data_IF_640471519797
#
_entry.id   IF_640471519797
#
_cell.length_a   1.000
_cell.length_b   1.000
_cell.length_c   1.000
_cell.angle_alpha   90.00
_cell.angle_beta   90.00
_cell.angle_gamma   90.00
#
_symmetry.space_group_name_H-M   'P 1'
#
loop_
_entity.id
_entity.type
_entity.pdbx_description
1 polymer ?
#
# COMPACT_ATOMS: atom_id res chain seq x y z
N UNK A 1 -21.27 1.14 2.30
CA UNK A 1 -20.15 1.20 3.60
C UNK A 1 -18.67 0.30 3.20
N UNK A 2 -17.78 0.79 3.65
CA UNK A 2 -16.40 -0.22 3.31
C UNK A 2 -16.50 -1.76 3.96
N UNK A 3 -16.20 -2.27 3.74
CA UNK A 3 -16.38 -3.87 3.80
C UNK A 3 -14.91 -4.44 4.20
N UNK A 4 -13.73 -3.69 4.21
CA UNK A 4 -12.98 -3.48 4.64
C UNK A 4 -12.15 -2.07 4.98
N UNK A 5 -12.06 -1.76 5.97
CA UNK A 5 -11.41 -0.95 6.90
C UNK A 5 -9.71 -0.75 7.10
N UNK A 6 -8.86 -0.79 6.34
CA UNK A 6 -7.52 -0.95 6.17
C UNK A 6 -6.81 -0.30 6.32
N UNK A 7 -5.35 -0.55 6.82
CA UNK A 7 -4.22 0.05 6.64
C UNK A 7 -3.09 -0.98 6.62
N UNK A 8 -1.93 -0.26 5.68
CA UNK A 8 -1.07 -1.04 5.60
C UNK A 8 0.01 -1.43 6.63
N UNK A 9 0.66 -2.47 6.58
CA UNK A 9 2.08 -2.52 7.37
C UNK A 9 3.22 -2.98 7.30
N UNK A 10 4.17 -2.45 7.60
CA UNK A 10 5.50 -2.57 6.72
C UNK A 10 6.49 -3.60 7.37
N UNK A 11 6.41 -5.12 7.25
CA UNK A 11 6.90 -6.01 7.98
C UNK A 11 8.55 -5.77 7.68
N UNK A 12 8.94 -5.54 8.90
CA UNK A 12 10.63 -4.82 8.78
C UNK A 12 11.39 -6.06 9.57
N UNK A 13 12.16 -5.32 10.42
CA UNK A 13 12.95 -6.12 11.32
C UNK A 13 12.29 -6.18 12.71
N UNK A 14 11.84 -5.77 13.17
CA UNK A 14 10.26 -5.57 14.52
C UNK A 14 10.56 -6.94 15.31
N UNK A 15 10.49 -7.13 16.16
CA UNK A 15 10.39 -8.48 17.40
C UNK A 15 8.79 -8.97 16.58
N UNK A 16 8.44 -10.07 17.17
CA UNK A 16 7.03 -10.73 17.40
C UNK A 16 6.24 -10.33 18.17
N UNK A 17 7.01 -9.09 19.35
CA UNK A 17 6.24 -8.45 20.20
C UNK A 17 5.85 -7.41 20.04
N UNK A 18 6.93 -6.75 19.45
CA UNK A 18 6.26 -5.66 18.58
C UNK A 18 5.40 -5.49 17.27
N UNK A 19 5.98 -6.29 16.43
CA UNK A 19 4.38 -6.78 15.77
C UNK A 19 3.24 -7.18 16.06
N UNK A 20 3.07 -7.57 17.45
CA UNK A 20 2.06 -8.05 17.59
C UNK A 20 1.11 -6.65 18.90
N UNK A 21 1.99 -6.39 19.12
CA UNK A 21 1.46 -4.58 19.53
C UNK A 21 0.92 -3.74 18.89
N UNK A 22 1.61 -3.85 17.79
CA UNK A 22 1.39 -2.49 16.42
C UNK A 22 0.43 -3.45 15.93
N UNK A 23 -0.12 -4.41 15.77
CA UNK A 23 -1.42 -5.05 15.17
C UNK A 23 -2.71 -5.27 16.11
N UNK A 24 -2.44 -5.33 17.70
CA UNK A 24 -3.44 -4.70 18.34
C UNK A 24 -4.04 -3.32 18.16
N UNK A 25 -2.50 -2.25 18.16
CA UNK A 25 -3.64 -1.04 18.22
C UNK A 25 -3.89 -0.85 16.85
N UNK A 26 -3.65 -1.42 15.78
CA UNK A 26 -4.63 -1.34 14.70
C UNK A 26 -6.08 -1.80 14.29
N UNK A 27 -6.21 -3.21 15.23
CA UNK A 27 -7.16 -3.81 15.32
C UNK A 27 -7.99 -2.61 16.30
N UNK A 28 -7.67 -2.71 17.55
CA UNK A 28 -8.69 -1.83 18.42
C UNK A 28 -8.89 -0.59 18.41
N UNK A 29 -7.64 0.26 18.65
CA UNK A 29 -7.06 1.72 18.14
C UNK A 29 -8.05 2.67 17.16
N UNK A 30 -7.30 1.69 16.31
CA UNK A 30 -7.54 2.00 14.81
C UNK A 30 -8.89 2.26 13.81
N UNK A 31 -9.52 0.70 14.69
CA UNK A 31 -11.01 0.50 14.32
C UNK A 31 -10.26 -0.13 12.84
N UNK A 32 -9.80 -1.01 12.64
CA UNK A 32 -9.53 -1.46 11.01
C UNK A 32 -9.91 -2.98 10.99
N UNK A 33 -10.44 -3.34 10.15
CA UNK A 33 -10.89 -4.97 10.11
C UNK A 33 -9.66 -5.77 9.26
N UNK A 34 -8.74 -5.00 8.84
CA UNK A 34 -8.27 -6.01 7.70
C UNK A 34 -6.25 -5.33 8.01
N UNK A 35 -5.54 -5.62 7.66
CA UNK A 35 -3.97 -5.09 7.75
C UNK A 35 -3.24 -5.86 6.24
N UNK A 36 -2.80 -4.90 5.07
CA UNK A 36 -2.32 -5.33 4.40
C UNK A 36 -0.70 -5.26 4.51
N UNK A 37 -0.79 -6.53 4.76
CA UNK A 37 1.61 -7.03 5.12
C UNK A 37 2.31 -6.99 4.30
N UNK A 38 3.24 -5.88 4.06
CA UNK A 38 3.61 -5.26 2.93
C UNK A 38 5.17 -6.10 3.75
N UNK A 39 6.41 -7.13 2.72
CA UNK A 39 7.45 -7.94 2.82
C UNK A 39 7.69 -8.76 2.54
N UNK A 40 8.51 -9.67 3.69
CA UNK A 40 9.10 -11.07 2.43
C UNK A 40 9.23 -12.17 3.21
N UNK A 41 8.61 -13.45 2.60
CA UNK A 41 9.91 -14.54 3.44
C UNK A 41 9.02 -14.85 4.55
N UNK A 42 9.50 -15.80 5.69
CA UNK A 42 9.04 -15.83 6.88
C UNK A 42 8.60 -15.21 7.78
N UNK A 43 9.05 -14.30 7.63
CA UNK A 43 8.79 -12.81 8.53
C UNK A 43 6.90 -12.29 7.89
N UNK A 44 6.67 -11.88 6.82
CA UNK A 44 5.60 -11.67 6.20
C UNK A 44 4.64 -12.67 6.54
N UNK A 45 4.92 -13.95 6.70
CA UNK A 45 3.81 -15.32 6.92
C UNK A 45 3.97 -15.18 8.63
N UNK A 46 4.87 -15.00 9.27
CA UNK A 46 4.65 -15.01 10.82
C UNK A 46 3.62 -13.38 11.31
N UNK A 47 3.84 -12.73 10.61
CA UNK A 47 3.46 -11.21 10.75
C UNK A 47 1.85 -11.41 10.19
N UNK A 48 1.60 -12.48 9.33
CA UNK A 48 0.21 -12.86 8.61
C UNK A 48 -0.61 -13.41 10.13
N UNK A 49 0.17 -14.53 10.28
CA UNK A 49 -0.71 -15.38 11.55
C UNK A 49 -0.71 -14.53 12.91
N UNK A 50 -0.07 -13.88 12.98
CA UNK A 50 -0.34 -12.74 14.14
C UNK A 50 -1.45 -12.01 14.11
N UNK A 51 -1.61 -11.21 13.19
CA UNK A 51 -2.98 -10.23 12.81
C UNK A 51 -4.25 -11.50 12.57
N UNK A 52 -4.05 -12.81 11.99
CA UNK A 52 -5.24 -12.97 11.92
C UNK A 52 -5.32 -13.37 13.79
N UNK A 53 -4.44 -14.02 14.53
CA UNK A 53 -4.64 -14.34 15.80
C UNK A 53 -5.49 -13.31 16.82
N UNK A 54 -5.02 -11.81 15.89
CA UNK A 54 -5.77 -10.31 17.27
C UNK A 54 -6.83 -10.18 16.23
N UNK A 55 -7.57 -10.88 15.59
CA UNK A 55 -8.91 -10.64 15.33
C UNK A 55 -8.52 -9.75 13.56
N UNK A 56 -7.78 -9.68 12.75
CA UNK A 56 -7.34 -9.08 12.02
C UNK A 56 -7.82 -9.67 10.99
N UNK A 57 -8.22 -9.83 9.47
CA UNK A 57 -7.90 -9.64 7.89
C UNK A 57 -7.02 -9.48 7.62
N UNK A 58 -6.43 -10.54 6.96
CA UNK A 58 -5.14 -10.14 6.37
C UNK A 58 -4.90 -9.94 4.41
N UNK A 59 -4.21 -9.18 3.77
CA UNK A 59 -4.04 -9.11 2.51
C UNK A 59 -2.23 -9.11 2.67
N UNK A 60 -2.23 -9.89 2.42
CA UNK A 60 -0.61 -10.67 2.50
C UNK A 60 0.23 -10.09 0.72
N UNK A 61 0.84 -9.13 1.16
CA UNK A 61 1.66 -8.54 -0.18
C UNK A 61 3.21 -8.98 -0.14
N UNK A 62 3.43 -9.86 -0.96
CA UNK A 62 5.31 -10.33 -1.14
C UNK A 62 5.53 -8.91 -1.88
N UNK A 63 6.62 -8.64 -1.55
CA UNK A 63 7.32 -7.38 -2.18
C UNK A 63 8.65 -7.22 -1.53
N UNK A 64 8.95 -8.08 -2.87
CA UNK A 64 10.94 -8.07 -3.01
C UNK A 64 11.21 -7.42 -4.29
N UNK A 65 11.38 -6.15 -4.38
CA UNK A 65 11.91 -5.26 -5.44
C UNK A 65 13.05 -6.20 -5.98
N UNK A 66 13.22 -5.58 -7.90
CA UNK A 66 14.31 -6.01 -8.65
C UNK A 66 14.51 -7.73 -8.53
N UNK A 67 13.74 -8.34 -8.24
CA UNK A 67 13.96 -9.80 -8.26
C UNK A 67 13.81 -10.22 -9.73
N UNK A 68 14.82 -11.01 -10.44
CA UNK A 68 13.91 -11.50 -11.75
C UNK A 68 12.77 -12.15 -11.61
N UNK A 69 12.26 -12.23 -13.08
CA UNK A 69 10.56 -12.28 -13.12
C UNK A 69 10.68 -14.12 -12.48
N UNK A 70 11.70 -15.17 -12.90
CA UNK A 70 11.33 -16.56 -12.44
C UNK A 70 11.75 -16.24 -10.58
N UNK A 71 12.69 -15.90 -10.38
CA UNK A 71 12.46 -15.77 -8.78
C UNK A 71 11.38 -14.50 -8.14
N UNK A 72 10.79 -14.12 -8.20
CA UNK A 72 9.83 -13.55 -8.27
C UNK A 72 8.78 -14.47 -8.33
N UNK A 73 8.39 -15.44 -9.55
CA UNK A 73 7.46 -16.02 -9.55
C UNK A 73 7.94 -17.86 -8.20
N UNK A 74 8.59 -18.10 -7.99
CA UNK A 74 9.45 -18.85 -7.10
C UNK A 74 9.19 -18.33 -6.22
N UNK A 75 9.18 -17.14 -5.69
CA UNK A 75 8.89 -16.34 -4.10
C UNK A 75 7.22 -16.85 -4.12
N UNK A 76 6.42 -16.15 -5.25
CA UNK A 76 5.06 -16.20 -5.12
C UNK A 76 4.50 -17.48 -4.94
N UNK A 77 5.22 -18.46 -5.30
CA UNK A 77 4.70 -19.94 -5.10
C UNK A 77 5.30 -20.40 -3.57
N UNK A 78 5.90 -19.97 -3.28
CA UNK A 78 6.54 -20.10 -1.75
C UNK A 78 5.49 -19.31 -0.83
N UNK A 79 5.28 -18.47 -0.69
CA UNK A 79 3.76 -17.29 -0.25
C UNK A 79 2.64 -18.16 -0.89
N UNK A 80 2.40 -18.54 -1.49
CA UNK A 80 1.31 -18.50 -2.16
C UNK A 80 0.65 -20.21 -1.13
N UNK A 81 1.86 -20.97 -0.72
CA UNK A 81 2.02 -22.18 -0.22
C UNK A 81 1.05 -22.12 1.21
N UNK A 82 2.15 -21.15 1.60
CA UNK A 82 2.13 -20.35 3.39
C UNK A 82 0.86 -20.16 3.39
N UNK A 83 0.31 -19.00 2.62
CA UNK A 83 -1.04 -18.30 2.98
C UNK A 83 -2.08 -19.36 2.67
N UNK A 84 -2.22 -20.44 1.94
CA UNK A 84 -3.09 -21.76 1.47
C UNK A 84 -3.28 -22.54 3.15
N UNK A 85 -2.22 -22.34 3.96
CA UNK A 85 -2.19 -22.71 5.13
C UNK A 85 -2.97 -21.76 6.43
N UNK A 86 -2.69 -20.72 6.37
CA UNK A 86 -3.43 -19.52 7.01
C UNK A 86 -4.78 -19.24 6.75
N UNK A 87 -5.25 -19.64 5.40
CA UNK A 87 -6.51 -19.58 4.53
C UNK A 87 -7.81 -20.65 5.32
N UNK A 88 -6.87 -22.25 5.44
CA UNK A 88 -7.31 -23.16 6.13
C UNK A 88 -7.75 -23.05 7.74
N UNK A 89 -6.86 -22.27 8.27
CA UNK A 89 -6.70 -22.17 9.37
C UNK A 89 -8.34 -20.99 9.74
N UNK A 90 -8.18 -20.03 9.20
CA UNK A 90 -9.04 -18.86 9.20
C UNK A 90 -9.42 -18.74 7.78
N UNK A 91 -10.53 -19.46 7.16
CA UNK A 91 -11.15 -19.07 6.23
C UNK A 91 -11.81 -17.80 6.36
N UNK A 92 -12.11 -17.23 4.86
CA UNK A 92 -12.36 -16.05 4.21
C UNK A 92 -12.03 -14.44 4.95
N UNK A 93 -10.74 -15.13 5.70
CA UNK A 93 -9.39 -14.19 6.37
C UNK A 93 -8.38 -13.88 5.51
N UNK A 94 -7.87 -14.26 4.53
CA UNK A 94 -6.64 -14.17 3.97
C UNK A 94 -6.71 -13.68 2.50
N UNK A 95 -6.31 -13.12 1.93
CA UNK A 95 -6.39 -12.05 0.50
C UNK A 95 -5.08 -12.24 -0.09
N UNK A 96 -4.40 -12.88 -1.02
CA UNK A 96 -3.11 -12.79 -1.52
C UNK A 96 -3.09 -11.61 -3.10
N UNK A 97 -1.86 -11.01 -2.72
CA UNK A 97 -1.34 -9.99 -3.74
C UNK A 97 -0.44 -10.89 -4.42
N UNK A 98 -0.74 -11.04 -5.72
CA UNK A 98 0.69 -11.46 -6.84
C UNK A 98 1.34 -10.55 -6.46
N UNK A 99 1.13 -9.47 -6.54
CA UNK A 99 2.34 -8.33 -6.91
C UNK A 99 1.68 -7.14 -6.60
N UNK A 100 3.04 -5.65 -6.58
CA UNK A 100 2.56 -4.51 -6.36
C UNK A 100 3.38 -3.81 -7.62
N UNK A 101 2.36 -2.94 -8.36
CA UNK A 101 3.33 -1.81 -9.47
C UNK A 101 4.71 -2.55 -10.42
N UNK A 102 4.58 -4.03 -10.96
CA UNK A 102 5.63 -4.57 -11.35
C UNK A 102 6.32 -3.79 -12.91
N UNK A 103 5.53 -3.07 -13.63
CA UNK A 103 5.83 -1.95 -14.63
C UNK A 103 7.38 -1.18 -14.30
N UNK A 104 7.42 -1.08 -13.12
CA UNK A 104 8.41 -0.50 -12.36
C UNK A 104 8.91 -0.91 -11.31
N UNK A 105 8.64 -2.09 -10.20
CA UNK A 105 9.16 -2.92 -9.18
C UNK A 105 10.20 -4.09 -10.17
N UNK A 106 9.26 -5.12 -11.28
CA UNK A 106 10.19 -6.33 -11.45
C UNK A 106 11.03 -6.27 -13.05
N UNK A 107 12.14 -6.35 -12.83
CA UNK A 107 12.83 -5.96 -14.10
C UNK A 107 12.28 -6.58 -15.08
N UNK A 108 12.70 -5.93 -16.25
CA UNK A 108 12.52 -6.58 -17.34
C UNK A 108 10.99 -6.26 -18.05
N UNK A 109 10.33 -5.90 -17.52
CA UNK A 109 9.24 -4.72 -18.18
C UNK A 109 9.27 -3.63 -18.51
N UNK A 110 10.01 -2.61 -18.44
CA UNK A 110 10.80 -1.17 -18.23
C UNK A 110 11.86 -1.56 -18.42
N UNK A 111 12.91 -1.28 -19.48
CA UNK A 111 14.54 -1.06 -19.42
C UNK A 111 15.07 0.24 -17.93
N UNK A 112 15.55 -0.53 -17.51
CA UNK A 112 16.59 0.52 -16.44
C UNK A 112 17.04 -0.76 -15.25
N UNK A 113 18.09 -0.23 -14.52
CA UNK A 113 18.98 -1.51 -13.42
C UNK A 113 17.95 -1.36 -12.04
N UNK A 114 17.41 -0.19 -12.15
CA UNK A 114 16.37 -0.01 -10.45
C UNK A 114 15.32 0.24 -10.74
N UNK A 115 14.06 0.20 -10.11
CA UNK A 115 12.90 0.77 -9.66
C UNK A 115 12.79 2.35 -10.07
N UNK A 116 13.29 2.62 -9.40
CA UNK A 116 13.57 4.49 -9.71
C UNK A 116 13.51 4.94 -11.00
N UNK A 117 14.63 4.35 -11.44
CA UNK A 117 14.92 5.08 -12.88
C UNK A 117 13.87 4.13 -14.27
N UNK A 118 13.39 2.89 -13.90
CA UNK A 118 12.22 2.78 -14.73
C UNK A 118 11.13 3.48 -14.35
N UNK A 119 10.77 3.89 -13.15
CA UNK A 119 9.72 5.04 -13.04
C UNK A 119 9.78 6.16 -13.21
N UNK A 120 11.21 6.94 -13.35
CA UNK A 120 11.20 7.92 -14.51
C UNK A 120 11.25 8.32 -15.88
N UNK A 121 11.43 6.65 -16.83
CA UNK A 121 11.29 6.50 -17.18
C UNK A 121 9.48 6.17 -17.64
N UNK A 122 8.50 5.75 -17.29
CA UNK A 122 7.59 5.50 -17.28
C UNK A 122 6.88 7.32 -17.34
N UNK A 123 7.29 7.58 -16.24
CA UNK A 123 6.70 9.38 -16.15
C UNK A 123 7.05 10.19 -16.85
N UNK A 124 7.77 9.78 -17.73
CA UNK A 124 7.97 10.78 -18.91
C UNK A 124 7.79 10.11 -20.18
N UNK A 125 7.82 8.86 -20.29
CA UNK A 125 7.50 8.40 -21.45
C UNK A 125 6.57 7.20 -22.05
N UNK A 126 5.42 7.77 -20.46
CA UNK A 126 4.56 6.63 -20.81
C UNK A 126 3.54 6.21 -22.22
N UNK A 127 3.20 7.31 -22.96
CA UNK A 127 3.39 7.00 -24.17
C UNK A 127 3.56 6.21 -25.14
N UNK A 128 5.00 6.51 -25.13
CA UNK A 128 6.17 5.46 -25.71
C UNK A 128 5.82 3.84 -25.29
N UNK A 129 6.13 3.86 -24.19
CA UNK A 129 6.47 2.76 -23.44
C UNK A 129 5.05 2.07 -23.48
N UNK A 130 3.81 2.45 -23.36
CA UNK A 130 2.37 2.00 -22.85
C UNK A 130 2.59 0.52 -23.37
N UNK A 131 2.29 0.04 -24.76
CA UNK A 131 1.91 -0.94 -25.38
C UNK A 131 3.21 -1.87 -25.05
N UNK A 132 4.39 -1.46 -24.83
CA UNK A 132 5.69 -2.99 -23.93
C UNK A 132 5.07 -3.00 -22.44
N UNK A 133 4.49 -2.44 -22.00
CA UNK A 133 4.51 -2.35 -20.33
C UNK A 133 3.04 -3.48 -20.54
N UNK A 134 1.68 -2.86 -21.02
CA UNK A 134 0.96 -3.68 -21.23
C UNK A 134 0.74 -5.23 -21.20
N UNK A 135 1.49 -5.38 -22.62
CA UNK A 135 2.03 -6.58 -23.22
C UNK A 135 2.51 -7.57 -22.44
N UNK A 136 3.99 -6.71 -21.78
CA UNK A 136 4.66 -7.79 -20.99
C UNK A 136 4.53 -7.76 -19.55
N UNK A 137 3.17 -6.87 -18.82
CA UNK A 137 2.94 -7.12 -17.86
C UNK A 137 1.95 -7.90 -17.61
N UNK A 138 1.14 -8.00 -18.74
CA UNK A 138 -0.26 -8.94 -19.47
C UNK A 138 0.81 -10.08 -18.54
N UNK A 139 1.85 -10.41 -19.60
CA UNK A 139 2.40 -11.47 -19.60
C UNK A 139 2.88 -12.72 -18.26
N UNK A 140 3.40 -11.54 -17.44
CA UNK A 140 3.91 -11.61 -16.30
C UNK A 140 2.39 -12.20 -15.36
N UNK A 141 1.70 -11.15 -15.63
CA UNK A 141 0.70 -11.24 -14.44
C UNK A 141 -0.22 -12.56 -14.83
N UNK A 142 -0.41 -13.23 -15.47
CA UNK A 142 -0.88 -14.37 -16.42
C UNK A 142 -0.37 -15.54 -15.61
N UNK A 143 1.11 -15.74 -15.74
CA UNK A 143 2.04 -16.54 -14.99
C UNK A 143 2.12 -16.40 -13.18
N UNK A 144 2.01 -15.28 -13.09
CA UNK A 144 1.73 -14.94 -11.38
C UNK A 144 0.44 -15.45 -11.02
N UNK A 145 -0.26 -15.38 -11.64
CA UNK A 145 -1.99 -15.64 -11.14
C UNK A 145 -1.71 -17.34 -11.41
N UNK A 146 -1.28 -17.28 -12.61
CA UNK A 146 -1.27 -19.39 -12.79
C UNK A 146 -0.65 -20.07 -11.11
N UNK A 147 0.19 -19.29 -10.98
CA UNK A 147 1.29 -19.83 -10.17
C UNK A 147 0.63 -19.84 -9.24
N UNK A 148 0.26 -18.71 -8.26
CA UNK A 148 -0.42 -18.52 -6.87
C UNK A 148 -1.75 -19.43 -7.36
N UNK A 149 -2.58 -19.79 -8.34
CA UNK A 149 -3.61 -20.57 -8.23
C UNK A 149 -2.80 -22.18 -7.76
N UNK A 150 -1.98 -22.61 -8.26
CA UNK A 150 -1.35 -23.71 -8.08
C UNK A 150 -1.78 -24.24 -6.16
N UNK A 151 -1.38 -23.17 -5.79
CA UNK A 151 -1.10 -23.37 -4.44
C UNK A 151 -2.23 -22.28 -3.34
N UNK A 152 -2.83 -21.35 -3.61
CA UNK A 152 -3.90 -21.06 -3.21
C UNK A 152 -5.30 -20.67 -3.45
N UNK A 153 -6.37 -21.51 -2.82
CA UNK A 153 -7.59 -21.38 -3.39
C UNK A 153 -8.39 -20.16 -3.07
N UNK A 154 -7.85 -19.32 -2.13
CA UNK A 154 -8.92 -17.86 -1.69
C UNK A 154 -8.78 -16.36 -2.83
N UNK A 155 -8.87 -15.69 -2.37
CA UNK A 155 -8.72 -14.64 -3.39
C UNK A 155 -8.04 -13.97 -3.49
N UNK A 156 -7.18 -14.02 -4.73
CA UNK A 156 -6.13 -12.87 -5.05
C UNK A 156 -6.51 -11.70 -6.20
N UNK A 157 -5.88 -10.49 -5.59
CA UNK A 157 -5.98 -9.57 -6.87
C UNK A 157 -4.09 -9.05 -6.96
N UNK A 158 -4.09 -7.43 -7.50
CA UNK A 158 -2.57 -7.15 -7.72
C UNK A 158 -2.73 -5.84 -7.72
N UNK A 159 -1.69 -5.03 -7.20
CA UNK A 159 -2.04 -3.66 -6.50
C UNK A 159 -1.26 -2.71 -7.98
N UNK A 160 -1.98 -2.31 -8.77
CA UNK A 160 -2.07 -1.68 -10.08
C UNK A 160 -1.65 -0.23 -10.06
N UNK A 161 -0.69 0.35 -10.64
CA UNK A 161 -0.52 1.72 -10.50
C UNK A 161 -1.35 2.01 -11.10
N UNK A 162 -1.56 4.08 -11.21
CA UNK A 162 -2.53 4.38 -12.31
C UNK A 162 -2.18 4.64 -14.16
N UNK A 163 -1.18 4.07 -14.32
CA UNK A 163 -0.86 3.99 -15.44
C UNK A 163 -0.61 2.40 -16.18
N UNK A 164 -0.98 1.76 -15.79
CA UNK A 164 -1.18 0.05 -16.14
C UNK A 164 -2.00 -0.12 -15.89
N UNK A 165 -2.70 -1.20 -17.39
CA UNK A 165 -3.88 -1.92 -17.89
C UNK A 165 -3.75 -3.36 -17.62
N UNK A 166 -4.50 -3.55 -16.57
CA UNK A 166 -4.38 -4.89 -16.15
C UNK A 166 -5.94 -5.69 -16.59
N UNK A 167 -5.41 -6.87 -17.07
CA UNK A 167 -6.87 -7.90 -17.39
C UNK A 167 -7.52 -8.23 -16.00
N UNK A 168 -8.42 -7.74 -15.32
CA UNK A 168 -8.74 -7.78 -14.27
C UNK A 168 -9.75 -9.13 -13.80
N UNK A 169 -9.71 -9.90 -15.24
CA UNK A 169 -10.57 -11.08 -15.41
C UNK A 169 -9.92 -12.18 -14.82
N UNK A 170 -8.24 -12.07 -14.59
CA UNK A 170 -7.49 -13.20 -13.75
C UNK A 170 -7.27 -12.75 -12.71
N UNK A 171 -8.63 -12.01 -12.26
CA UNK A 171 -8.30 -11.82 -9.89
C UNK A 171 -9.64 -11.75 -9.70
N UNK A 172 -9.73 -12.34 -8.78
CA UNK A 172 -11.14 -11.94 -8.03
C UNK A 172 -11.38 -10.35 -7.40
N UNK A 173 -10.10 -9.37 -7.40
CA UNK A 173 -10.76 -8.71 -6.85
C UNK A 173 -10.13 -7.23 -7.84
N UNK A 174 -10.47 -6.34 -8.00
CA UNK A 174 -10.05 -5.28 -8.82
C UNK A 174 -9.35 -4.50 -7.65
N UNK A 175 -7.48 -4.13 -7.61
CA UNK A 175 -6.59 -3.72 -7.07
C UNK A 175 -5.65 -2.50 -7.18
N UNK A 176 -6.28 -1.39 -6.80
CA UNK A 176 -5.34 -0.19 -7.75
C UNK A 176 -4.60 0.61 -6.29
N UNK A 177 -3.30 0.85 -6.53
CA UNK A 177 -3.13 2.20 -5.77
C UNK A 177 -3.47 3.44 -6.39
N UNK A 178 -4.01 4.35 -5.88
CA UNK A 178 -4.95 4.94 -5.82
C UNK A 178 -4.68 6.90 -5.52
N UNK A 179 -3.58 7.28 -5.95
CA UNK A 179 -3.43 8.79 -5.29
C UNK A 179 -4.05 9.81 -5.55
N UNK A 180 -4.40 10.70 -4.78
CA UNK A 180 -5.03 11.81 -5.18
C UNK A 180 -4.10 12.92 -5.15
N UNK A 181 -3.89 14.15 -6.22
CA UNK A 181 -2.62 14.94 -6.25
C UNK A 181 -3.14 15.72 -7.01
N UNK A 182 -2.51 17.36 -6.77
CA UNK A 182 -3.13 18.42 -7.16
C UNK A 182 -2.89 18.27 -8.87
N UNK A 183 -2.60 17.31 -9.84
CA UNK A 183 -3.09 17.19 -11.53
C UNK A 183 -4.41 16.20 -11.54
N UNK A 184 -5.11 15.36 -10.38
CA UNK A 184 -6.16 15.11 -10.81
C UNK A 184 -7.13 15.58 -10.25
N UNK A 185 -7.32 16.08 -8.71
CA UNK A 185 -7.94 16.58 -8.35
C UNK A 185 -9.59 16.73 -8.60
N UNK A 186 -9.71 17.44 -10.00
CA UNK A 186 -11.06 18.09 -10.18
C UNK A 186 -11.30 16.79 -10.83
N UNK A 187 -10.58 15.64 -11.19
CA UNK A 187 -11.18 14.54 -12.10
C UNK A 187 -11.37 13.23 -11.42
N UNK A 188 -10.87 13.32 -9.91
CA UNK A 188 -10.31 12.28 -9.00
C UNK A 188 -12.25 11.62 -8.33
N UNK A 189 -13.26 12.35 -8.52
CA UNK A 189 -13.84 11.51 -7.98
C UNK A 189 -14.39 10.72 -8.93
N UNK A 190 -14.41 11.42 -10.35
CA UNK A 190 -15.01 10.57 -11.81
C UNK A 190 -14.46 9.41 -12.05
N UNK A 191 -13.02 9.33 -11.65
CA UNK A 191 -11.98 8.25 -12.00
C UNK A 191 -12.55 7.42 -11.39
N UNK A 192 -12.95 7.51 -9.55
CA UNK A 192 -13.18 6.71 -8.48
C UNK A 192 -14.73 5.33 -8.79
N UNK A 193 -15.57 6.75 -9.38
CA UNK A 193 -16.80 6.12 -9.75
C UNK A 193 -16.54 5.09 -11.49
N UNK A 194 -16.22 5.61 -11.81
CA UNK A 194 -15.69 5.39 -13.37
C UNK A 194 -14.90 3.49 -13.20
N UNK A 195 -14.24 3.96 -12.07
CA UNK A 195 -13.75 2.40 -11.42
C UNK A 195 -14.06 1.53 -10.60
N UNK A 196 -15.41 1.81 -9.89
CA UNK A 196 -16.16 1.04 -9.54
C UNK A 196 -17.62 0.79 -10.35
N UNK A 197 -17.69 1.35 -11.27
CA UNK A 197 -18.69 1.27 -12.04
C UNK A 197 -18.75 0.59 -13.25
N UNK A 198 -17.38 0.34 -13.32
CA UNK A 198 -16.89 -0.14 -15.02
C UNK A 198 -16.83 -1.86 -14.40
N UNK A 199 -16.41 -2.22 -13.15
CA UNK A 199 -16.25 -3.62 -12.54
C UNK A 199 -17.37 -4.29 -11.78
N UNK A 200 -17.71 -5.29 -12.53
CA UNK A 200 -18.46 -6.31 -11.89
C UNK A 200 -17.36 -6.96 -10.66
N UNK A 201 -16.94 -6.23 -10.42
CA UNK A 201 -16.11 -7.49 -9.03
C UNK A 201 -15.37 -6.27 -7.64
N UNK A 202 -15.16 -6.76 -6.51
CA UNK A 202 -15.23 -5.81 -5.69
C UNK A 202 -14.13 -4.96 -6.05
N UNK A 203 -14.16 -3.89 -5.74
CA UNK A 203 -12.91 -2.79 -6.13
C UNK A 203 -11.87 -2.54 -4.35
N UNK A 204 -10.78 -2.42 -4.23
CA UNK A 204 -10.27 -2.50 -3.66
C UNK A 204 -9.44 -1.40 -3.76
N UNK A 205 -9.03 -0.47 -2.98
CA UNK A 205 -8.24 0.88 -2.93
C UNK A 205 -6.85 0.12 -2.04
N UNK A 206 -5.45 -0.33 -2.65
CA UNK A 206 -4.97 -0.84 -2.13
C UNK A 206 -3.74 -0.28 -1.42
N UNK A 207 -3.55 1.07 -2.10
CA UNK A 207 -2.78 2.10 -1.71
C UNK A 207 -3.22 3.78 -1.70
N UNK A 208 -3.15 4.29 -0.41
CA UNK A 208 -3.35 5.66 -0.54
C UNK A 208 -2.55 5.87 0.72
N UNK A 209 -2.52 7.56 0.49
CA UNK A 209 -1.70 8.30 1.61
C UNK A 209 -1.37 9.85 0.96
N UNK A 210 -0.63 10.43 1.64
CA UNK A 210 0.16 11.52 1.94
C UNK A 210 1.77 12.20 2.66
N UNK A 211 2.28 12.86 2.78
CA UNK A 211 3.55 13.03 3.74
C UNK A 211 2.39 14.28 4.77
N UNK A 212 2.92 14.16 5.86
CA UNK A 212 2.61 15.26 6.78
C UNK A 212 3.53 16.78 6.94
N UNK A 213 3.47 17.30 5.75
CA UNK A 213 3.96 18.73 5.57
C UNK A 213 2.99 19.69 4.34
N UNK A 214 3.42 20.99 4.72
CA UNK A 214 1.81 21.67 3.78
C UNK A 214 2.51 21.81 2.53
N UNK A 215 0.95 21.36 1.51
CA UNK A 215 0.82 20.76 0.22
C UNK A 215 1.29 19.72 -0.43
N UNK A 216 1.83 18.78 0.79
CA UNK A 216 1.69 17.01 0.63
C UNK A 216 0.40 16.40 -0.06
N UNK A 217 -0.56 17.02 0.18
CA UNK A 217 -1.79 16.61 -0.37
C UNK A 217 -1.71 16.72 -1.95
N UNK A 218 -1.38 18.10 -2.38
CA UNK A 218 -1.10 18.38 -3.66
C UNK A 218 -0.05 17.28 -4.32
N UNK A 219 0.89 16.71 -3.85
CA UNK A 219 1.42 15.35 -4.06
C UNK A 219 1.48 14.13 -4.34
N UNK A 220 0.39 14.52 -3.23
CA UNK A 220 0.14 12.34 -2.98
C UNK A 220 1.39 11.38 -3.07
N UNK A 221 1.22 10.23 -3.48
CA UNK A 221 2.60 9.55 -3.83
C UNK A 221 3.82 10.33 -4.15
N UNK A 222 3.51 11.51 -4.47
CA UNK A 222 4.76 12.37 -4.92
C UNK A 222 5.16 12.82 -3.73
N UNK A 223 5.32 12.44 -2.27
CA UNK A 223 5.36 13.03 -1.13
C UNK A 223 7.38 13.02 -0.83
N UNK A 224 7.35 11.81 -0.90
CA UNK A 224 8.75 11.44 -0.74
C UNK A 224 9.72 11.84 -1.57
N UNK A 225 9.77 12.61 -2.54
CA UNK A 225 10.59 13.91 -3.56
C UNK A 225 11.14 14.54 -2.99
N UNK A 226 10.82 15.41 -1.82
CA UNK A 226 11.06 16.29 -1.25
C UNK A 226 12.41 15.99 -0.14
N UNK A 227 12.60 14.80 -0.08
CA UNK A 227 13.76 14.36 0.90
C UNK A 227 15.18 13.82 -0.62
N UNK A 228 16.45 14.76 -0.34
CA UNK A 228 17.58 14.86 -0.98
C UNK A 228 18.34 13.18 -0.14
N UNK A 229 18.14 12.21 -0.72
CA UNK A 229 18.56 10.79 -1.06
C UNK A 229 19.91 10.78 -1.85
N UNK A 230 20.62 12.17 -1.79
CA UNK A 230 21.94 12.08 -2.43
C UNK A 230 22.69 13.20 -1.27
N UNK A 231 22.38 13.61 0.37
CA UNK A 231 23.24 13.56 0.82
C UNK A 231 23.68 12.81 2.09
N UNK A 232 23.75 13.01 2.68
CA UNK A 232 24.77 12.03 4.35
C UNK A 232 24.91 12.87 5.09
N UNK A 233 23.45 12.76 5.88
CA UNK A 233 22.56 12.12 5.48
C UNK A 233 21.15 12.54 4.88
N UNK A 234 20.42 11.88 4.38
CA UNK A 234 19.49 11.94 3.95
C UNK A 234 18.77 13.57 4.45
N UNK A 235 18.48 14.67 3.78
CA UNK A 235 17.60 15.71 3.97
C UNK A 235 16.36 16.52 3.43
N UNK A 236 15.92 16.46 4.14
CA UNK A 236 15.01 17.75 3.40
C UNK A 236 15.02 19.06 2.49
N UNK A 237 14.66 18.96 1.38
CA UNK A 237 15.14 19.60 0.15
C UNK A 237 14.16 21.14 0.21
N UNK A 238 14.63 22.22 0.57
CA UNK A 238 13.74 23.47 0.59
C UNK A 238 13.01 23.66 1.65
N UNK A 239 12.05 24.42 1.85
CA UNK A 239 10.95 24.85 3.42
C UNK A 239 9.64 23.80 2.74
N UNK A 240 9.15 22.86 3.79
CA UNK A 240 8.46 22.08 4.15
C UNK A 240 8.41 22.11 5.41
N UNK A 241 7.65 22.98 6.14
CA UNK A 241 6.99 22.97 7.34
C UNK A 241 6.13 21.91 7.41
N UNK A 242 6.18 20.85 8.93
CA UNK A 242 5.25 20.09 9.28
C UNK A 242 3.89 20.82 9.40
N UNK A 243 3.16 19.66 9.18
CA UNK A 243 1.97 20.35 9.13
C UNK A 243 0.94 18.55 8.60
N UNK A 244 0.65 17.87 10.08
CA UNK A 244 0.22 16.59 10.05
C UNK A 244 -1.16 16.88 9.99
N UNK A 245 -1.86 17.73 10.32
CA UNK A 245 -3.36 18.34 9.85
C UNK A 245 -3.62 17.93 8.09
N UNK A 246 -2.88 18.44 7.18
CA UNK A 246 -2.61 17.90 6.11
C UNK A 246 -2.82 16.71 5.65
N UNK A 247 -2.29 15.80 6.23
CA UNK A 247 -2.18 14.51 6.12
C UNK A 247 -3.60 13.78 6.54
N UNK A 248 -3.43 14.49 8.16
CA UNK A 248 -5.12 13.62 8.44
C UNK A 248 -6.07 14.33 7.53
N UNK A 249 -6.50 15.49 7.33
CA UNK A 249 -7.67 15.54 6.19
C UNK A 249 -7.38 15.32 5.05
N UNK A 250 -6.56 14.67 4.20
CA UNK A 250 -6.30 14.42 2.74
C UNK A 250 -6.34 12.39 2.89
N UNK A 251 -6.49 11.84 4.31
CA UNK A 251 -6.92 10.82 4.56
C UNK A 251 -8.33 10.45 5.34
N UNK A 252 -8.97 11.34 6.47
CA UNK A 252 -10.17 11.51 6.52
C UNK A 252 -11.37 11.71 5.21
N UNK A 253 -10.95 12.48 3.98
CA UNK A 253 -11.68 12.99 3.15
C UNK A 253 -11.88 12.00 1.81
N UNK A 254 -10.35 10.87 1.59
CA UNK A 254 -10.40 9.72 0.94
C UNK A 254 -11.33 8.99 1.40
N UNK A 255 -10.98 8.08 3.15
CA UNK A 255 -12.09 7.01 3.23
C UNK A 255 -13.68 7.44 3.21
N UNK A 256 -14.15 8.57 3.50
CA UNK A 256 -15.24 8.75 3.18
C UNK A 256 -15.86 8.88 1.60
N UNK A 257 -14.85 9.71 0.51
CA UNK A 257 -15.12 9.56 -0.83
C UNK A 257 -14.95 7.87 -1.25
N UNK A 258 -14.45 7.27 -0.37
CA UNK A 258 -14.09 5.52 -1.07
C UNK A 258 -15.70 5.25 -0.10
N UNK A 259 -16.23 5.33 0.94
CA UNK A 259 -17.33 4.69 1.31
C UNK A 259 -18.82 5.08 0.60
N UNK A 260 -18.68 6.50 0.30
CA UNK A 260 -19.92 7.27 -0.22
C UNK A 260 -19.72 6.70 -2.08
N UNK A 261 -18.74 6.63 -2.14
CA UNK A 261 -18.49 5.87 -3.94
C UNK A 261 -19.05 4.50 -3.88
N UNK A 262 -19.16 3.48 -2.74
CA UNK A 262 -19.29 2.44 -3.07
C UNK A 262 -17.98 1.14 -3.03
N UNK A 263 -16.85 2.06 -2.66
CA UNK A 263 -15.30 0.77 -2.88
C UNK A 263 -15.56 -0.42 -1.59
N UNK A 264 -15.01 -1.36 -2.05
CA UNK A 264 -15.50 -2.51 -1.52
C UNK A 264 -14.54 -2.70 -0.06
N UNK A 265 -13.04 -1.92 -0.08
CA UNK A 265 -12.10 -1.80 0.82
C UNK A 265 -11.22 -0.70 0.56
N UNK A 266 -10.34 -0.14 1.43
CA UNK A 266 -9.28 0.64 1.23
C UNK A 266 -8.51 0.55 2.03
N UNK A 267 -6.59 0.64 1.75
CA UNK A 267 -5.81 0.43 2.38
C UNK A 267 -5.08 1.92 2.92
N UNK A 268 -5.14 2.65 3.82
CA UNK A 268 -4.19 3.44 4.44
C UNK A 268 -2.85 3.14 4.48
N UNK A 269 -1.99 3.76 3.37
CA UNK A 269 -0.50 3.82 3.59
C UNK A 269 0.17 4.67 4.02
N UNK A 270 1.00 4.46 5.66
CA UNK A 270 0.93 3.07 6.47
C UNK A 270 0.92 3.27 7.55
N UNK A 271 0.84 2.35 8.14
CA UNK A 271 1.13 2.54 9.88
C UNK A 271 1.96 3.37 10.55
N UNK A 272 3.50 2.37 9.97
CA UNK A 272 4.50 3.15 10.82
C UNK A 272 5.64 3.15 9.49
N UNK A 273 6.76 4.17 9.27
CA UNK A 273 7.98 3.46 8.58
C UNK A 273 8.65 4.15 9.27
N UNK A 274 9.76 3.30 9.69
CA UNK A 274 10.98 3.80 10.92
C UNK A 274 12.39 4.41 9.94
N UNK A 275 12.39 3.76 8.31
CA UNK A 275 12.87 4.27 7.43
C UNK A 275 13.31 5.96 7.18
N UNK A 276 11.94 6.81 7.61
CA UNK A 276 11.65 7.93 7.90
C UNK A 276 11.54 8.51 9.43
N UNK A 277 12.62 8.74 9.83
CA UNK A 277 12.25 9.09 10.98
C UNK A 277 12.07 10.32 11.17
N UNK A 278 11.30 11.03 12.83
CA UNK A 278 11.26 12.29 13.04
C UNK A 278 12.43 12.62 14.15
N UNK A 279 12.01 13.54 13.66
CA UNK A 279 13.74 14.22 14.51
C UNK A 279 13.48 15.90 14.48
N UNK A 280 13.74 17.14 15.21
CA UNK A 280 13.21 17.95 15.96
C UNK A 280 14.10 18.82 15.04
N UNK A 281 15.26 18.73 14.43
CA UNK A 281 15.63 19.63 13.10
C UNK A 281 14.76 19.21 11.84
N UNK A 282 14.30 20.55 11.35
CA UNK A 282 13.46 20.12 10.08
C UNK A 282 14.22 19.65 9.07
N UNK A 283 15.22 19.88 8.79
CA UNK A 283 16.34 19.23 7.46
C UNK A 283 16.54 17.61 7.42
N UNK A 284 16.46 17.52 8.89
CA UNK A 284 16.17 15.24 9.07
C UNK A 284 15.06 14.99 9.38
N UNK A 285 13.94 15.81 10.01
CA UNK A 285 12.67 15.22 9.73
C UNK A 285 12.15 14.29 8.46
N UNK A 286 12.70 13.42 8.11
CA UNK A 286 11.96 12.22 7.65
C UNK A 286 10.81 12.02 7.16
N UNK A 287 10.17 11.89 8.45
CA UNK A 287 8.98 11.77 8.98
C UNK A 287 8.09 12.38 8.27
N UNK A 288 8.10 13.70 8.16
CA UNK A 288 6.85 14.51 7.29
C UNK A 288 6.77 14.04 5.78
N UNK A 289 7.76 13.53 5.41
CA UNK A 289 7.81 12.80 3.96
C UNK A 289 7.37 11.45 3.43
N UNK A 290 7.36 10.98 4.65
CA UNK A 290 6.74 9.47 4.64
C UNK A 290 5.45 9.66 5.06
N UNK A 291 4.29 8.31 4.62
CA UNK A 291 3.45 8.32 4.97
C UNK A 291 2.58 7.61 6.18
N UNK A 292 3.47 6.88 6.81
CA UNK A 292 3.17 6.50 8.14
C UNK A 292 2.14 7.73 8.93
N UNK A 293 0.93 7.04 9.55
CA UNK A 293 0.52 7.36 10.64
C UNK A 293 0.84 7.79 12.36
N UNK A 294 1.99 6.59 12.57
CA UNK A 294 2.92 7.12 13.74
C UNK A 294 4.06 7.31 13.24
N UNK A 295 4.44 8.49 13.97
CA UNK A 295 6.02 8.77 13.98
C UNK A 295 6.86 8.08 14.75
N UNK A 296 8.11 7.73 13.88
CA UNK A 296 9.22 6.90 15.02
C UNK A 296 10.20 7.99 14.62
N UNK A 297 11.19 7.82 15.88
CA UNK A 297 12.54 8.70 15.99
C UNK A 297 13.46 7.48 15.67
N UNK A 298 14.84 7.64 15.64
CA UNK A 298 15.96 7.30 15.60
C UNK A 298 16.28 6.20 16.72
N UNK A 299 15.60 6.47 17.94
CA UNK A 299 16.00 5.42 18.87
C UNK A 299 14.52 4.13 19.00
N UNK A 300 13.69 4.65 17.95
CA UNK A 300 12.33 4.01 18.05
C UNK A 300 11.48 3.76 18.88
N UNK A 301 11.15 5.31 19.29
CA UNK A 301 10.14 6.37 20.21
C UNK A 301 8.87 6.30 19.26
N UNK A 302 7.89 5.72 19.14
CA UNK A 302 6.75 5.90 18.60
C UNK A 302 5.73 7.08 19.00
N UNK A 303 5.56 7.47 18.51
CA UNK A 303 3.59 8.60 18.86
C UNK A 303 3.08 9.18 17.54
N UNK A 304 1.83 8.56 18.12
CA UNK A 304 0.90 8.96 17.29
C UNK A 304 0.70 10.01 16.46
N UNK A 305 0.56 10.56 15.06
CA UNK A 305 0.26 11.63 14.36
C UNK A 305 -1.17 11.81 14.29
N UNK A 306 -1.47 13.46 14.08
CA UNK A 306 -3.29 13.65 13.79
C UNK A 306 -3.61 12.78 12.79
N UNK A 307 -3.29 12.38 12.03
CA UNK A 307 -3.61 11.56 10.94
C UNK A 307 -3.86 10.29 11.71
N UNK A 308 -3.56 9.56 12.64
CA UNK A 308 -3.76 8.55 13.51
C UNK A 308 -4.98 8.51 13.73
N UNK A 309 -5.01 9.69 14.64
CA UNK A 309 -6.88 10.22 15.05
C UNK A 309 -8.03 10.31 14.19
N UNK A 310 -7.21 10.87 13.19
CA UNK A 310 -8.59 11.16 11.85
C UNK A 310 -9.06 9.56 11.44
N UNK A 311 -8.08 8.87 11.27
CA UNK A 311 -8.33 7.54 10.52
C UNK A 311 -9.28 6.39 11.73
N UNK A 312 -8.56 7.07 12.51
CA UNK A 312 -9.30 6.25 13.69
C UNK A 312 -10.99 6.67 13.63
N UNK A 313 -10.75 7.68 13.61
CA UNK A 313 -12.28 8.53 14.06
C UNK A 313 -13.11 8.03 12.87
N UNK A 314 -12.67 8.40 11.68
CA UNK A 314 -13.41 7.42 10.12
C UNK A 314 -13.72 6.02 10.51
N UNK A 315 -12.67 5.49 10.65
CA UNK A 315 -13.12 3.86 10.86
C UNK A 315 -14.14 3.54 12.50
N UNK A 316 -14.08 4.28 13.28
CA UNK A 316 -14.85 4.00 14.05
C UNK A 316 -16.37 4.31 13.81
N UNK A 317 -16.10 5.88 13.08
CA UNK A 317 -18.08 6.26 12.52
C UNK A 317 -18.54 5.61 11.82
N UNK A 318 -18.08 4.76 10.58
CA UNK A 318 -18.50 3.61 9.98
C UNK A 318 -18.81 2.31 10.10
N UNK A 319 -17.61 1.75 11.31
CA UNK A 319 -18.24 0.71 12.46
C UNK A 319 -19.66 0.87 12.97
N UNK A 320 -19.79 1.80 14.10
CA UNK A 320 -21.47 2.03 14.65
C UNK A 320 -22.45 2.44 13.56
N UNK A 321 -21.93 2.59 12.26
CA UNK A 321 -23.74 2.43 11.34
C UNK A 321 -23.74 1.31 10.73
N UNK A 322 -23.11 -0.03 11.37
CA UNK A 322 -23.26 -1.41 10.49
C UNK A 322 -24.25 -2.05 11.84
#
# INVERSE_FOLDING_TARGET
>A
MLTVRGISYLVGEASTDDVRRDLEVIARDLHCTTVMLIGEGKRLIDAARTALETGLGVYIRPNVPELSQPKLLEHLDAVAEAAEELRREHPDRVTLLVGSEFSHTVPGIVPGPRSFLRLKLIVRFHRVLRRRIDRRLHRLLTTAVTTARRRFGGPITYSAAGWEHVDWSLFDLVGVSFYRSGRNHTTYADRLRTLVRDHDKPVVITEFGCGAFTGADQRGAGSFWIVNWFSTPPRIRGDHPRDEAVQARYLGELIDQYDAEGVHGCFVFTFAMPDFPHHDDPRLDLDKAGFGVVAVTDDGACSPKEAFHEVARRYGDIAVEE
#
